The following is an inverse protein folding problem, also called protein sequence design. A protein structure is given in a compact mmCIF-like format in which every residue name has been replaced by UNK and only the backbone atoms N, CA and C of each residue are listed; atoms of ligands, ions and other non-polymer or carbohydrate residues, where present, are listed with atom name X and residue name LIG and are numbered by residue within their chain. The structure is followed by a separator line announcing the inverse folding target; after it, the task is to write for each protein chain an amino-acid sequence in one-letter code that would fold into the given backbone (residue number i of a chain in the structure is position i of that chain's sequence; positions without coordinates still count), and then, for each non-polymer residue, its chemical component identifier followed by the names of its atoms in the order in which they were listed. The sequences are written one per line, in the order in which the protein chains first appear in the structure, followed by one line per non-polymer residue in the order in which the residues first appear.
data_IF_466241653047
#
_entry.id   IF_466241653047
#
_cell.length_a   1.000
_cell.length_b   1.000
_cell.length_c   1.000
_cell.angle_alpha   90.00
_cell.angle_beta   90.00
_cell.angle_gamma   90.00
#
_symmetry.space_group_name_H-M   'P 1'
#
loop_
_entity.id
_entity.type
_entity.pdbx_description
1 polymer ?
#
# COMPACT_ATOMS: atom_id res chain seq x y z
N UNK A 1 35.49 -11.40 -11.76
CA UNK A 1 34.74 -12.48 -11.41
C UNK A 1 34.37 -13.24 -10.67
N UNK A 2 35.90 -13.75 -10.34
CA UNK A 2 35.92 -14.55 -9.02
C UNK A 2 35.60 -13.66 -7.57
N UNK A 3 35.48 -12.01 -7.42
CA UNK A 3 35.16 -11.35 -6.12
C UNK A 3 33.75 -11.89 -6.34
N UNK A 4 33.28 -11.32 -7.58
CA UNK A 4 31.24 -11.72 -7.54
C UNK A 4 31.20 -12.85 -6.85
N UNK A 5 31.75 -14.01 -6.93
CA UNK A 5 31.33 -14.87 -6.48
C UNK A 5 31.03 -15.48 -5.37
N UNK A 6 32.18 -14.73 -4.32
CA UNK A 6 32.14 -14.69 -3.20
C UNK A 6 31.76 -13.86 -2.07
N UNK A 7 30.82 -12.35 -2.70
CA UNK A 7 29.52 -12.18 -2.60
C UNK A 7 28.32 -12.99 -2.16
N UNK A 8 27.96 -13.81 -3.06
CA UNK A 8 27.20 -15.15 -2.89
C UNK A 8 27.46 -16.28 -2.01
N UNK A 9 28.48 -16.13 -1.34
CA UNK A 9 28.68 -17.10 -0.69
C UNK A 9 28.21 -16.70 1.29
N UNK A 10 28.31 -15.41 1.42
CA UNK A 10 28.42 -14.91 2.43
C UNK A 10 27.13 -14.81 3.44
N UNK A 11 26.25 -15.69 4.00
CA UNK A 11 25.37 -15.76 4.53
C UNK A 11 24.44 -14.42 4.83
N UNK A 12 25.20 -13.28 5.41
CA UNK A 12 24.61 -11.93 5.93
C UNK A 12 24.35 -11.83 4.62
N UNK A 13 25.10 -11.42 3.56
CA UNK A 13 24.45 -10.76 2.49
C UNK A 13 23.42 -11.59 1.81
N UNK A 14 23.60 -12.96 1.45
CA UNK A 14 21.92 -13.47 1.39
C UNK A 14 20.92 -13.23 1.67
N UNK A 15 21.00 -13.17 3.23
CA UNK A 15 19.95 -12.48 4.00
C UNK A 15 19.34 -10.99 3.38
N UNK A 16 20.43 -10.19 3.34
CA UNK A 16 20.38 -8.71 3.02
C UNK A 16 19.54 -8.48 1.58
N UNK A 17 20.12 -9.18 0.44
CA UNK A 17 19.72 -9.62 -0.62
C UNK A 17 18.14 -9.97 -1.23
N UNK A 18 17.82 -11.33 0.16
CA UNK A 18 16.41 -11.87 -0.27
C UNK A 18 15.77 -11.29 0.59
N UNK A 19 15.71 -10.27 1.63
CA UNK A 19 14.94 -9.01 2.10
C UNK A 19 14.14 -7.98 1.13
N UNK A 20 15.63 -7.78 0.49
CA UNK A 20 15.33 -6.64 -0.43
C UNK A 20 14.47 -6.96 -1.63
N UNK A 21 15.00 -8.09 -2.26
CA UNK A 21 14.49 -8.85 -3.35
C UNK A 21 12.70 -8.81 -2.90
N UNK A 22 12.38 -9.62 -2.10
CA UNK A 22 11.15 -9.82 -1.43
C UNK A 22 10.19 -8.53 -1.46
N UNK A 23 10.97 -7.49 -0.32
CA UNK A 23 10.48 -6.62 -0.08
C UNK A 23 10.11 -5.30 -1.43
N UNK A 24 10.80 -5.35 -2.37
CA UNK A 24 10.70 -5.04 -4.04
C UNK A 24 9.47 -5.76 -4.68
N UNK A 25 9.63 -7.26 -4.48
CA UNK A 25 8.10 -8.05 -5.18
C UNK A 25 6.94 -7.42 -4.52
N UNK A 26 6.96 -7.50 -3.18
CA UNK A 26 5.69 -7.04 -2.65
C UNK A 26 5.13 -5.79 -3.16
N UNK A 27 5.80 -4.85 -3.16
CA UNK A 27 5.84 -3.59 -3.48
C UNK A 27 5.10 -3.61 -4.94
N UNK A 28 6.03 -4.43 -6.06
CA UNK A 28 4.97 -4.48 -7.27
C UNK A 28 3.91 -5.09 -7.20
N UNK A 29 3.78 -6.05 -6.62
CA UNK A 29 2.47 -7.10 -6.74
C UNK A 29 1.58 -5.86 -5.67
N UNK A 30 2.03 -5.26 -4.66
CA UNK A 30 1.06 -4.32 -4.45
C UNK A 30 0.81 -3.03 -5.00
N UNK A 31 1.55 -3.06 -5.91
CA UNK A 31 1.31 -1.59 -7.22
C UNK A 31 0.37 -1.91 -7.80
N UNK A 32 0.63 -3.36 -8.70
CA UNK A 32 -0.34 -3.91 -9.95
C UNK A 32 -1.63 -4.04 -9.05
N UNK A 33 -1.94 -4.37 -7.69
CA UNK A 33 -3.27 -4.73 -7.48
C UNK A 33 -4.15 -3.55 -7.38
N UNK A 34 -3.78 -2.15 -6.85
CA UNK A 34 -4.11 -1.31 -6.49
C UNK A 34 -4.37 -0.33 -8.15
N UNK A 35 -3.65 -0.69 -8.93
CA UNK A 35 -3.32 -0.10 -10.30
C UNK A 35 -4.45 -0.66 -10.96
N UNK A 36 -4.94 -2.00 -10.95
CA UNK A 36 -5.78 -2.77 -11.68
C UNK A 36 -7.52 -2.14 -11.03
N UNK A 37 -7.13 -1.98 -9.75
CA UNK A 37 -8.28 -1.85 -9.10
C UNK A 37 -8.99 -0.51 -9.32
N UNK A 38 -7.89 0.43 -9.33
CA UNK A 38 -8.51 1.81 -9.57
C UNK A 38 -8.64 2.09 -11.25
N UNK A 39 -8.17 1.42 -11.86
CA UNK A 39 -8.63 1.33 -13.15
C UNK A 39 -10.09 0.71 -13.38
N UNK A 40 -10.35 -0.41 -13.07
CA UNK A 40 -11.76 -1.18 -12.82
C UNK A 40 -12.43 -0.01 -12.47
N UNK A 41 -12.43 0.74 -10.80
CA UNK A 41 -13.16 1.50 -10.45
C UNK A 41 -13.62 3.13 -11.79
N UNK A 42 -12.20 3.60 -12.15
CA UNK A 42 -12.43 4.35 -13.40
C UNK A 42 -13.24 4.17 -14.56
N UNK A 43 -13.34 2.95 -15.30
CA UNK A 43 -13.92 2.37 -16.10
C UNK A 43 -15.39 2.44 -15.63
N UNK A 44 -15.65 2.20 -14.61
CA UNK A 44 -17.12 1.87 -14.05
C UNK A 44 -18.10 3.41 -14.10
N UNK A 45 -17.24 4.42 -12.99
CA UNK A 45 -17.57 5.33 -12.89
C UNK A 45 -17.66 6.45 -14.14
N UNK A 46 -16.89 6.10 -15.50
CA UNK A 46 -16.99 6.85 -16.54
C UNK A 46 -18.01 6.28 -17.65
N UNK A 47 -18.72 5.60 -17.23
CA UNK A 47 -20.01 4.68 -17.72
C UNK A 47 -21.00 5.83 -17.47
N UNK A 48 -21.33 6.32 -16.67
CA UNK A 48 -22.29 7.30 -15.77
C UNK A 48 -22.39 8.87 -16.53
N UNK A 49 -22.99 9.59 -16.62
CA UNK A 49 -23.09 11.14 -16.81
C UNK A 49 -23.84 11.68 -15.70
N UNK A 50 -23.50 12.50 -15.55
CA UNK A 50 -23.60 13.27 -13.91
C UNK A 50 -25.40 13.18 -14.14
N UNK A 51 -26.51 13.54 -14.88
CA UNK A 51 -27.65 13.74 -15.04
C UNK A 51 -28.12 12.22 -14.90
N UNK A 52 -27.65 11.50 -15.01
CA UNK A 52 -28.31 9.73 -14.68
C UNK A 52 -27.72 9.37 -13.11
N UNK A 53 -27.46 9.95 -12.66
CA UNK A 53 -26.68 9.56 -11.23
C UNK A 53 -28.22 9.21 -10.14
N UNK A 54 -28.95 9.62 -10.43
CA UNK A 54 -29.96 9.87 -9.31
C UNK A 54 -30.70 8.13 -10.04
N UNK A 55 -30.63 8.22 -11.49
CA UNK A 55 -31.56 7.38 -11.93
C UNK A 55 -30.85 6.04 -11.63
N UNK A 56 -29.74 5.64 -11.47
CA UNK A 56 -28.78 4.75 -11.95
C UNK A 56 -28.40 4.41 -10.01
N UNK A 57 -28.86 5.33 -9.29
CA UNK A 57 -28.07 4.86 -8.28
C UNK A 57 -28.26 3.15 -7.65
N UNK A 58 -28.89 2.99 -7.87
CA UNK A 58 -29.23 1.14 -7.50
C UNK A 58 -28.08 -0.06 -7.56
N UNK A 59 -28.00 0.25 -9.12
CA UNK A 59 -26.58 0.32 -9.78
C UNK A 59 -25.27 0.47 -9.48
N UNK A 60 -25.28 1.42 -9.10
CA UNK A 60 -24.30 2.12 -8.69
C UNK A 60 -23.93 1.43 -7.02
N UNK A 61 -24.41 1.49 -6.49
CA UNK A 61 -24.76 1.11 -4.82
C UNK A 61 -24.57 -0.41 -5.06
N UNK A 62 -25.13 -1.30 -5.94
CA UNK A 62 -24.81 -2.74 -6.01
C UNK A 62 -23.32 -2.87 -6.39
N UNK A 63 -23.25 -2.07 -7.24
CA UNK A 63 -21.60 -2.25 -7.93
C UNK A 63 -20.39 -2.26 -6.52
N UNK A 64 -21.18 -0.79 -6.06
CA UNK A 64 -19.89 -0.39 -4.89
C UNK A 64 -19.92 -1.52 -3.84
N UNK A 65 -20.98 -1.77 -3.55
CA UNK A 65 -21.55 -2.93 -2.28
C UNK A 65 -20.21 -4.23 -2.76
N UNK A 66 -20.49 -4.72 -3.79
CA UNK A 66 -20.24 -5.65 -3.95
C UNK A 66 -18.52 -5.81 -4.45
N UNK A 67 -18.06 -4.34 -4.70
CA UNK A 67 -16.61 -4.65 -4.17
C UNK A 67 -15.81 -4.20 -3.85
N UNK A 68 -14.89 -5.21 -2.79
CA UNK A 68 -14.24 -5.32 -1.49
C UNK A 68 -12.90 -4.27 -1.76
N UNK A 69 -12.84 -3.92 -2.98
CA UNK A 69 -11.40 -2.55 -2.97
C UNK A 69 -12.34 -1.30 -2.47
N UNK A 70 -13.56 -0.85 -2.82
CA UNK A 70 -14.40 0.39 -2.19
C UNK A 70 -15.53 -0.01 -1.23
N UNK A 71 -16.00 -1.06 -1.21
CA UNK A 71 -16.92 -1.24 -0.29
C UNK A 71 -17.33 -0.33 0.99
N UNK A 72 -16.26 -0.56 1.57
CA UNK A 72 -16.28 0.28 2.88
C UNK A 72 -16.19 1.64 3.07
N UNK A 73 -15.44 2.50 1.72
CA UNK A 73 -14.98 3.68 1.66
C UNK A 73 -16.88 4.42 1.19
N UNK A 74 -17.42 3.50 -0.31
CA UNK A 74 -18.93 3.65 -0.13
C UNK A 74 -19.80 3.54 1.21
N UNK A 75 -19.98 2.74 1.76
CA UNK A 75 -20.45 2.49 2.59
C UNK A 75 -20.80 3.79 3.46
N UNK A 76 -19.47 4.48 4.23
CA UNK A 76 -19.14 5.60 4.69
C UNK A 76 -20.05 6.61 4.11
N UNK A 77 -19.25 6.35 2.79
CA UNK A 77 -20.00 7.87 1.68
C UNK A 77 -21.59 7.78 1.56
N UNK A 78 -21.98 6.70 1.42
CA UNK A 78 -23.81 6.26 1.40
C UNK A 78 -24.39 6.62 2.67
N UNK A 79 -23.51 6.88 4.13
CA UNK A 79 -24.39 7.08 5.17
C UNK A 79 -24.44 8.80 5.30
N UNK A 80 -23.68 9.36 4.09
CA UNK A 80 -24.02 11.30 4.59
C UNK A 80 -24.79 11.54 3.51
N UNK A 81 -25.79 10.67 2.53
CA UNK A 81 -26.30 10.86 1.59
C UNK A 81 -28.00 11.11 2.36
N UNK A 82 -28.34 11.82 1.65
CA UNK A 82 -29.78 12.39 2.11
C UNK A 82 -30.48 12.30 0.53
N UNK A 83 -31.75 11.58 1.07
CA UNK A 83 -32.31 11.13 0.13
C UNK A 83 -34.17 11.86 0.43
N UNK A 84 -34.30 12.88 -0.73
CA UNK A 84 -35.35 13.36 -0.85
C UNK A 84 -36.47 12.77 -2.13
N UNK A 85 -37.96 12.75 -1.29
CA UNK A 85 -38.86 12.30 -2.39
C UNK A 85 -39.03 13.37 -2.73
N UNK A 86 -39.52 13.56 -4.07
CA UNK A 86 -39.82 15.08 -4.87
C UNK A 86 -41.82 14.53 -4.46
N UNK A 87 -42.24 15.19 -4.22
CA UNK A 87 -43.58 15.12 -4.09
C UNK A 87 -44.26 16.42 -4.79
N UNK A 88 -44.79 15.88 -6.05
CA UNK A 88 -45.14 16.63 -6.77
C UNK A 88 -46.64 17.31 -6.22
N UNK A 89 -46.99 18.78 -5.87
CA UNK A 89 -47.97 18.77 -5.55
C UNK A 89 -48.91 19.60 -7.25
N UNK A 90 -50.03 18.90 -7.57
CA UNK A 90 -50.86 19.31 -8.44
C UNK A 90 -52.12 19.83 -7.85
N UNK A 91 -51.93 21.65 -8.31
CA UNK A 91 -53.43 22.09 -7.76
C UNK A 91 -54.24 22.51 -8.45
N UNK A 92 -55.26 21.49 -8.67
CA UNK A 92 -56.60 21.96 -9.48
C UNK A 92 -57.59 22.41 -8.23
N UNK A 93 -58.37 23.95 -8.56
CA UNK A 93 -59.42 24.62 -8.08
C UNK A 93 -58.89 24.40 -6.47
N UNK A 94 -58.18 25.14 -5.68
CA UNK A 94 -57.95 25.56 -4.85
C UNK A 94 -57.90 24.68 -3.68
N UNK A 95 -57.65 23.06 -4.17
CA UNK A 95 -57.18 22.11 -3.43
C UNK A 95 -56.15 21.82 -3.60
N UNK A 96 -55.13 21.62 -2.42
CA UNK A 96 -54.25 20.83 -2.68
C UNK A 96 -54.41 19.55 -2.24
N UNK A 97 -54.05 18.48 -3.31
CA UNK A 97 -54.53 17.27 -2.98
C UNK A 97 -52.84 16.35 -3.46
N UNK A 98 -52.52 15.94 -2.21
CA UNK A 98 -51.10 15.29 -2.26
C UNK A 98 -51.45 13.92 -3.74
N UNK A 99 -51.08 14.00 -4.53
CA UNK A 99 -50.73 12.36 -5.52
C UNK A 99 -49.50 11.93 -5.08
N UNK A 100 -49.58 10.91 -4.79
CA UNK A 100 -48.66 9.73 -5.05
C UNK A 100 -48.34 9.70 -6.48
N UNK A 101 -47.09 10.16 -6.57
CA UNK A 101 -46.36 9.90 -7.90
C UNK A 101 -45.38 8.92 -8.10
N UNK A 102 -45.77 7.91 -8.78
CA UNK A 102 -45.58 6.43 -8.64
C UNK A 102 -43.85 6.20 -9.71
N UNK A 103 -43.71 7.08 -9.87
CA UNK A 103 -42.38 7.68 -10.22
C UNK A 103 -41.61 8.57 -9.31
N UNK A 104 -41.04 7.99 -8.47
CA UNK A 104 -40.18 7.88 -6.90
C UNK A 104 -38.72 8.48 -8.10
N UNK A 105 -38.54 9.89 -8.73
CA UNK A 105 -37.02 10.17 -9.10
C UNK A 105 -36.28 10.49 -7.49
N UNK A 106 -35.73 9.74 -6.95
CA UNK A 106 -35.41 10.12 -5.84
C UNK A 106 -34.40 11.12 -6.08
N UNK A 107 -34.79 12.02 -5.77
CA UNK A 107 -33.60 13.68 -5.74
C UNK A 107 -32.31 13.05 -4.67
N UNK A 108 -30.87 12.70 -4.99
CA UNK A 108 -30.19 12.24 -3.96
C UNK A 108 -29.10 13.60 -4.11
N UNK A 109 -29.10 14.08 -2.72
CA UNK A 109 -27.88 15.18 -2.38
C UNK A 109 -26.83 14.66 -1.50
N UNK A 110 -25.85 15.25 -1.75
CA UNK A 110 -24.31 14.93 -0.79
C UNK A 110 -24.41 16.08 0.31
N UNK A 111 -24.45 15.88 1.68
CA UNK A 111 -23.90 16.37 2.39
C UNK A 111 -22.38 17.44 2.59
N UNK A 112 -21.87 15.82 2.08
CA UNK A 112 -20.05 16.22 2.33
C UNK A 112 -19.61 15.43 0.51
N UNK A 113 -18.12 16.07 0.66
CA UNK A 113 -17.82 16.48 -0.59
C UNK A 113 -17.73 15.07 -0.65
N UNK A 114 -17.74 13.95 -2.10
CA UNK A 114 -16.94 12.87 -1.83
C UNK A 114 -15.95 12.72 -1.74
N UNK A 115 -14.95 13.84 -2.35
CA UNK A 115 -13.35 13.54 -2.04
C UNK A 115 -13.11 13.64 -0.48
N UNK A 116 -13.47 14.01 0.37
CA UNK A 116 -13.20 13.14 1.52
C UNK A 116 -13.46 12.02 1.55
N UNK A 117 -14.04 11.02 1.10
CA UNK A 117 -13.95 9.59 1.27
C UNK A 117 -13.42 9.27 0.33
N UNK A 118 -13.37 9.49 -1.28
CA UNK A 118 -12.47 8.89 -2.27
C UNK A 118 -11.17 9.74 -2.78
N UNK A 119 -10.38 9.94 -1.56
CA UNK A 119 -8.88 10.42 -1.50
C UNK A 119 -7.81 9.32 -1.41
N UNK A 120 -6.56 9.66 -2.32
CA UNK A 120 -5.41 8.50 -2.00
C UNK A 120 -5.28 8.48 -0.52
N UNK A 121 -5.52 8.96 0.47
CA UNK A 121 -5.30 7.71 1.24
C UNK A 121 -6.52 6.82 2.01
N UNK A 122 -7.45 6.74 1.11
CA UNK A 122 -8.29 5.77 1.14
C UNK A 122 -8.52 4.80 0.45
N UNK A 123 -7.81 4.96 -1.07
CA UNK A 123 -7.73 4.12 -1.80
C UNK A 123 -6.57 3.86 -2.68
N UNK A 124 -5.31 4.33 -2.07
CA UNK A 124 -4.10 4.07 -2.50
C UNK A 124 -3.20 3.87 -0.97
N UNK A 125 -3.21 4.37 -0.49
CA UNK A 125 -1.72 4.84 0.63
C UNK A 125 -2.38 3.66 2.09
N UNK A 126 -4.21 3.49 2.37
CA UNK A 126 -4.69 2.51 3.11
C UNK A 126 -4.67 0.97 2.75
N UNK A 127 -4.52 0.81 1.42
CA UNK A 127 -4.38 -0.54 0.99
C UNK A 127 -2.73 -1.35 0.87
N UNK A 128 -1.71 -0.20 0.83
CA UNK A 128 -0.38 -0.33 0.73
C UNK A 128 0.69 -1.02 2.04
N UNK A 129 -0.43 -0.96 3.08
CA UNK A 129 0.27 -0.92 4.55
C UNK A 129 1.79 -0.32 4.99
N UNK A 130 1.21 1.37 4.60
CA UNK A 130 2.72 1.90 4.80
C UNK A 130 3.70 1.59 6.07
N UNK A 131 3.22 1.14 7.41
CA UNK A 131 4.07 0.63 8.21
C UNK A 131 5.03 0.02 7.91
N UNK A 132 4.09 -0.96 7.29
CA UNK A 132 4.79 -2.29 6.50
C UNK A 132 6.33 -1.93 6.26
N UNK A 133 6.16 -0.67 4.80
CA UNK A 133 7.16 -0.38 4.11
C UNK A 133 8.15 0.81 5.09
N UNK A 134 7.88 0.83 5.90
CA UNK A 134 8.41 1.59 6.84
C UNK A 134 9.54 1.00 7.30
N UNK A 135 8.96 -0.21 8.32
CA UNK A 135 9.83 -1.23 8.92
C UNK A 135 10.77 -2.22 8.29
N UNK A 136 9.63 -2.44 6.74
CA UNK A 136 11.31 -3.01 5.97
C UNK A 136 12.46 -1.81 5.69
N UNK A 137 11.89 -0.69 5.14
CA UNK A 137 12.96 0.52 5.03
C UNK A 137 14.07 0.59 6.52
N UNK A 138 13.46 0.53 7.73
CA UNK A 138 14.10 0.49 8.64
C UNK A 138 14.86 -0.68 9.05
N UNK A 139 14.71 -1.79 9.10
CA UNK A 139 15.24 -3.39 8.95
C UNK A 139 16.22 -3.33 8.10
N UNK A 140 16.14 -3.25 6.90
CA UNK A 140 17.29 -3.04 5.88
C UNK A 140 18.43 -1.99 6.20
N UNK A 141 18.13 -0.71 7.26
CA UNK A 141 19.16 0.29 7.10
C UNK A 141 19.92 -0.45 8.58
N UNK A 142 19.14 -1.34 9.07
CA UNK A 142 20.25 -1.65 10.55
C UNK A 142 20.43 -2.56 10.28
N UNK A 143 20.65 -3.88 9.17
CA UNK A 143 20.96 -4.91 8.88
C UNK A 143 23.23 -4.56 8.56
N UNK A 144 22.62 -3.16 8.11
CA UNK A 144 24.32 -2.98 7.68
C UNK A 144 25.43 -2.72 8.51
N UNK A 145 25.07 -2.22 10.06
CA UNK A 145 26.10 -1.73 10.73
C UNK A 145 25.96 -3.60 11.74
N UNK A 146 25.24 -4.09 12.05
CA UNK A 146 24.70 -5.09 12.58
C UNK A 146 25.86 -6.26 11.96
N UNK A 147 25.52 -6.51 10.84
CA UNK A 147 26.15 -7.38 9.98
C UNK A 147 28.33 -7.23 10.09
N UNK A 148 28.62 -5.86 9.96
CA UNK A 148 29.65 -4.98 10.15
C UNK A 148 30.15 -5.30 11.48
N UNK A 149 29.51 -5.43 12.50
CA UNK A 149 29.60 -5.49 13.65
C UNK A 149 30.04 -7.04 14.16
N UNK A 150 29.14 -8.16 13.43
CA UNK A 150 28.95 -9.57 13.85
C UNK A 150 30.10 -9.73 12.63
N UNK A 151 30.46 -9.38 11.64
CA UNK A 151 31.73 -9.94 10.74
C UNK A 151 33.00 -9.86 11.74
N UNK A 152 33.12 -8.48 12.57
CA UNK A 152 33.96 -8.07 13.19
C UNK A 152 34.35 -8.70 14.18
N UNK A 153 33.15 -8.83 15.29
CA UNK A 153 33.68 -10.10 16.52
C UNK A 153 33.66 -11.72 15.46
N UNK A 154 33.63 -11.92 14.70
CA UNK A 154 34.12 -13.20 13.98
C UNK A 154 35.54 -13.49 13.56
N UNK A 155 35.63 -12.71 13.36
CA UNK A 155 37.04 -12.09 12.60
C UNK A 155 38.38 -12.01 13.95
N UNK A 156 37.78 -11.28 14.90
CA UNK A 156 38.29 -11.13 15.97
C UNK A 156 38.52 -12.72 16.64
N UNK A 157 37.40 -13.50 17.04
CA UNK A 157 37.52 -14.54 17.42
C UNK A 157 38.46 -15.82 16.54
N UNK A 158 38.52 -15.54 15.26
CA UNK A 158 39.83 -16.62 14.43
C UNK A 158 40.93 -15.96 14.67
N UNK A 159 41.53 -14.94 16.00
CA UNK A 159 42.52 -14.92 15.55
C UNK A 159 43.60 -15.78 16.45
N UNK A 160 44.46 -15.97 16.24
CA UNK A 160 45.29 -17.26 16.75
C UNK A 160 46.59 -16.66 17.49
N UNK A 161 46.92 -16.61 18.93
CA UNK A 161 47.79 -16.22 19.26
C UNK A 161 48.71 -17.04 19.90
N UNK A 162 48.77 -18.12 19.23
CA UNK A 162 49.86 -19.23 19.68
C UNK A 162 51.26 -19.04 19.38
N UNK A 163 51.29 -18.12 18.05
CA UNK A 163 52.66 -17.73 17.59
C UNK A 163 52.34 -16.42 16.87
N UNK A 164 53.98 -15.35 17.15
CA UNK A 164 54.23 -14.55 16.82
C UNK A 164 53.42 -14.36 15.19
N UNK A 165 53.99 -15.25 14.34
CA UNK A 165 53.78 -14.81 12.73
C UNK A 165 52.31 -15.25 12.82
N UNK A 166 51.56 -16.30 13.58
CA UNK A 166 50.27 -16.94 13.12
C UNK A 166 49.50 -15.20 13.84
N UNK A 167 49.81 -14.92 14.54
CA UNK A 167 49.05 -13.62 15.08
C UNK A 167 49.09 -12.59 14.13
N UNK A 168 50.00 -12.20 13.58
CA UNK A 168 50.36 -11.19 12.24
C UNK A 168 49.37 -11.97 11.19
N UNK A 169 49.26 -12.65 10.66
CA UNK A 169 49.01 -13.63 9.53
C UNK A 169 47.26 -13.36 9.83
N UNK A 170 46.58 -13.78 11.39
CA UNK A 170 45.33 -13.37 11.66
C UNK A 170 44.97 -11.72 11.51
N UNK A 171 45.64 -11.02 12.26
CA UNK A 171 45.32 -10.01 12.28
C UNK A 171 45.50 -9.13 10.69
N UNK A 172 46.27 -9.77 9.69
CA UNK A 172 45.88 -8.94 8.22
C UNK A 172 44.82 -9.61 7.57
N UNK A 173 44.64 -10.87 8.06
CA UNK A 173 42.83 -11.23 7.59
C UNK A 173 41.98 -10.32 8.23
N UNK A 174 41.70 -9.97 9.59
CA UNK A 174 40.90 -9.48 10.00
C UNK A 174 40.89 -7.95 9.69
N UNK A 175 41.63 -7.16 9.01
CA UNK A 175 41.96 -6.12 8.56
C UNK A 175 41.12 -6.37 6.49
N UNK A 176 41.39 -7.19 5.93
CA UNK A 176 41.38 -7.29 5.47
C UNK A 176 39.22 -7.82 5.26
N UNK A 177 38.93 -8.54 6.26
CA UNK A 177 37.64 -8.82 6.35
C UNK A 177 37.04 -7.47 6.84
N UNK A 178 37.30 -6.34 7.49
CA UNK A 178 37.42 -4.90 8.13
C UNK A 178 36.86 -4.15 6.71
N UNK A 179 37.51 -4.53 5.93
CA UNK A 179 37.38 -3.79 4.61
C UNK A 179 36.10 -3.78 3.70
N UNK A 180 36.28 -5.49 4.10
CA UNK A 180 34.99 -5.94 3.10
C UNK A 180 33.68 -5.66 3.69
N UNK A 181 33.59 -5.52 4.97
CA UNK A 181 32.23 -5.40 6.24
C UNK A 181 32.16 -3.79 5.79
N UNK A 182 33.10 -2.90 5.63
CA UNK A 182 32.88 -1.44 5.32
C UNK A 182 32.38 -0.92 4.21
N UNK A 183 32.66 -1.94 3.33
CA UNK A 183 31.83 -1.97 1.93
C UNK A 183 30.48 -2.13 1.39
N UNK A 184 30.09 -2.77 2.57
CA UNK A 184 28.87 -2.95 2.81
C UNK A 184 27.90 -2.37 3.32
N UNK A 185 28.15 -1.79 4.13
CA UNK A 185 27.90 -0.99 5.57
C UNK A 185 26.93 0.62 4.56
#
# INVERSE_FOLDING_TARGET
MRMLLHIFTDIPILIVLFTFVSSLIFCVVKYKFVNKNLKILHSFISNFKKNDLNYRFKEIDEWMMMNPYVANTWMEFKNTLVFSESVALKGQNNNLTYKEVSSTVQNIQTTVDPLYFFNEESLVTSKFNYKFMQSVSTILTGFGPLFTFLNIAIAFGKIDFSSQERTIASVAQLMSSMQIAALVS
#
